data_IF_421330988880
#
_entry.id   IF_421330988880
#
_cell.length_a   1.000
_cell.length_b   1.000
_cell.length_c   1.000
_cell.angle_alpha   90.00
_cell.angle_beta   90.00
_cell.angle_gamma   90.00
#
_symmetry.space_group_name_H-M   'P 1'
#
loop_
_entity.id
_entity.type
_entity.pdbx_description
1 polymer ?
#
# COMPACT_ATOMS: atom_id res chain seq x y z
N UNK A 1 3.31 -40.69 -26.15
CA UNK A 1 4.53 -41.50 -25.33
C UNK A 1 3.32 -42.53 -24.52
N UNK A 2 2.28 -42.97 -24.24
CA UNK A 2 1.87 -44.57 -23.48
C UNK A 2 1.64 -45.34 -24.38
N UNK A 3 1.27 -45.09 -25.63
CA UNK A 3 1.30 -45.98 -26.90
C UNK A 3 2.72 -46.75 -27.29
N UNK A 4 3.69 -45.97 -27.45
CA UNK A 4 5.05 -46.70 -27.59
C UNK A 4 5.79 -46.99 -26.60
N UNK A 5 5.51 -46.34 -25.17
CA UNK A 5 5.87 -47.29 -23.82
C UNK A 5 4.95 -48.46 -23.23
N UNK A 6 3.97 -48.72 -23.67
CA UNK A 6 2.74 -49.82 -24.10
C UNK A 6 3.44 -51.02 -25.02
N UNK A 7 4.05 -51.13 -26.04
CA UNK A 7 4.50 -51.57 -27.07
C UNK A 7 5.87 -52.32 -26.38
N UNK A 8 6.29 -51.07 -26.34
CA UNK A 8 8.11 -52.09 -25.50
C UNK A 8 7.48 -52.64 -24.22
N UNK A 9 7.02 -52.49 -23.22
CA UNK A 9 6.38 -52.88 -21.99
C UNK A 9 6.04 -54.81 -22.83
N UNK A 10 4.99 -54.66 -23.25
CA UNK A 10 4.50 -55.42 -23.76
C UNK A 10 5.48 -56.65 -24.98
N UNK A 11 6.68 -55.85 -25.51
CA UNK A 11 7.46 -56.87 -26.35
C UNK A 11 8.61 -57.39 -25.24
N UNK A 12 8.98 -56.55 -24.07
CA UNK A 12 10.07 -57.06 -23.22
C UNK A 12 9.12 -58.29 -22.19
N UNK A 13 8.45 -58.04 -21.86
CA UNK A 13 7.52 -58.81 -20.90
C UNK A 13 7.00 -60.32 -21.90
N UNK A 14 7.05 -60.58 -23.03
CA UNK A 14 6.71 -61.03 -24.05
C UNK A 14 7.98 -61.91 -24.52
N UNK A 15 9.16 -61.45 -24.05
CA UNK A 15 10.04 -62.33 -24.23
C UNK A 15 10.45 -62.20 -26.41
N UNK A 16 9.98 -61.38 -26.79
CA UNK A 16 9.94 -61.42 -28.57
C UNK A 16 10.79 -60.08 -28.70
N UNK A 17 11.41 -59.89 -29.93
CA UNK A 17 11.96 -59.06 -30.64
C UNK A 17 11.01 -58.35 -30.89
N UNK A 18 11.71 -56.71 -30.44
CA UNK A 18 10.63 -55.55 -30.88
C UNK A 18 10.30 -55.36 -32.01
N UNK A 19 8.74 -55.08 -32.68
CA UNK A 19 8.77 -54.70 -33.97
C UNK A 19 9.19 -53.69 -34.67
N UNK A 20 9.59 -53.76 -35.87
CA UNK A 20 11.00 -52.98 -36.73
C UNK A 20 10.23 -51.36 -36.81
N UNK A 21 8.88 -51.28 -36.71
CA UNK A 21 8.33 -50.07 -36.69
C UNK A 21 8.83 -49.49 -35.53
N UNK A 22 8.66 -49.93 -34.15
CA UNK A 22 8.84 -49.58 -33.23
C UNK A 22 10.12 -49.54 -32.36
N UNK A 23 11.41 -50.25 -33.72
CA UNK A 23 12.37 -50.55 -33.43
C UNK A 23 12.52 -49.09 -34.47
N UNK A 24 12.17 -48.55 -35.24
CA UNK A 24 12.69 -47.20 -36.02
C UNK A 24 11.86 -45.53 -35.31
N UNK A 25 10.80 -45.71 -35.04
CA UNK A 25 10.19 -44.72 -33.95
C UNK A 25 10.98 -44.62 -32.31
N UNK A 26 11.96 -45.40 -31.81
CA UNK A 26 12.70 -45.86 -31.47
C UNK A 26 14.03 -44.64 -31.51
N UNK A 27 14.54 -45.14 -32.75
CA UNK A 27 15.86 -44.73 -33.18
C UNK A 27 15.83 -42.85 -33.48
N UNK A 28 14.59 -42.98 -34.33
CA UNK A 28 14.44 -41.59 -34.88
C UNK A 28 14.42 -40.65 -33.37
N UNK A 29 13.54 -41.14 -32.35
CA UNK A 29 13.83 -40.11 -31.03
C UNK A 29 14.74 -40.26 -30.18
N UNK A 30 15.61 -41.11 -30.46
CA UNK A 30 17.10 -41.23 -29.97
C UNK A 30 17.92 -39.77 -30.85
N UNK A 31 18.00 -40.08 -31.89
CA UNK A 31 18.31 -39.27 -32.06
C UNK A 31 17.68 -37.90 -32.08
N UNK A 32 16.51 -37.41 -32.30
CA UNK A 32 16.56 -36.18 -31.44
C UNK A 32 16.62 -35.69 -30.42
N UNK A 33 16.67 -36.75 -29.23
CA UNK A 33 17.05 -36.66 -27.73
C UNK A 33 18.58 -36.30 -27.55
N UNK A 34 19.85 -37.04 -28.89
CA UNK A 34 21.07 -37.31 -29.04
C UNK A 34 21.15 -35.48 -29.57
N UNK A 35 20.15 -35.25 -30.42
CA UNK A 35 20.98 -34.02 -30.93
C UNK A 35 20.65 -32.48 -30.33
N UNK A 36 18.73 -32.72 -29.47
CA UNK A 36 18.68 -31.75 -28.55
C UNK A 36 19.45 -31.57 -27.39
N UNK A 37 20.63 -32.69 -26.50
CA UNK A 37 21.35 -32.10 -25.72
C UNK A 37 22.81 -32.20 -26.15
N UNK A 38 22.95 -32.58 -27.52
CA UNK A 38 24.54 -31.81 -27.91
C UNK A 38 24.19 -30.41 -27.86
N UNK A 39 23.33 -30.20 -28.85
CA UNK A 39 22.76 -28.89 -28.75
C UNK A 39 22.74 -28.04 -27.10
N UNK A 40 22.23 -28.38 -26.39
CA UNK A 40 22.31 -28.40 -24.93
C UNK A 40 24.13 -28.42 -24.10
N UNK A 41 24.13 -29.49 -24.44
CA UNK A 41 25.95 -29.30 -24.19
C UNK A 41 26.58 -28.14 -24.60
N UNK A 42 26.18 -28.01 -26.06
CA UNK A 42 26.73 -26.96 -26.74
C UNK A 42 26.56 -25.49 -26.08
N UNK A 43 25.57 -25.23 -25.76
CA UNK A 43 24.68 -24.34 -24.92
C UNK A 43 25.79 -23.90 -23.88
N UNK A 44 25.30 -25.00 -22.86
CA UNK A 44 25.97 -25.04 -21.88
C UNK A 44 27.77 -24.66 -21.76
N UNK A 45 28.75 -25.00 -22.56
CA UNK A 45 29.92 -24.77 -22.49
C UNK A 45 29.56 -23.15 -22.92
N UNK A 46 29.53 -22.90 -24.06
CA UNK A 46 29.21 -21.28 -24.90
C UNK A 46 28.72 -20.31 -24.35
N UNK A 47 27.77 -20.63 -23.53
CA UNK A 47 26.56 -19.37 -22.87
C UNK A 47 26.51 -19.56 -21.40
N UNK A 48 25.90 -20.91 -20.97
CA UNK A 48 25.64 -20.91 -19.48
C UNK A 48 27.06 -20.81 -18.51
N UNK A 49 27.79 -21.98 -18.67
CA UNK A 49 29.29 -21.99 -17.94
C UNK A 49 29.97 -20.41 -17.48
N UNK A 50 30.31 -19.90 -18.73
CA UNK A 50 31.13 -18.45 -18.67
C UNK A 50 29.92 -17.56 -17.75
N UNK A 51 28.67 -17.33 -17.92
CA UNK A 51 28.05 -16.46 -17.29
C UNK A 51 27.80 -16.85 -16.29
N UNK A 52 27.33 -18.27 -15.50
CA UNK A 52 26.99 -18.53 -14.67
C UNK A 52 28.92 -18.46 -13.86
N UNK A 53 29.76 -18.68 -14.03
CA UNK A 53 31.56 -18.03 -13.98
C UNK A 53 31.59 -16.87 -13.03
N UNK A 54 31.21 -15.80 -14.25
CA UNK A 54 31.22 -14.48 -14.03
C UNK A 54 29.94 -14.15 -12.98
N UNK A 55 28.83 -14.16 -13.36
CA UNK A 55 28.14 -13.73 -11.95
C UNK A 55 28.67 -14.46 -10.45
N UNK A 56 29.39 -15.55 -10.42
CA UNK A 56 29.47 -16.36 -9.13
C UNK A 56 30.95 -14.97 -8.99
N UNK A 57 31.10 -15.17 -10.11
CA UNK A 57 32.73 -14.19 -9.70
C UNK A 57 32.33 -12.64 -9.29
N UNK A 58 31.84 -12.27 -9.92
CA UNK A 58 31.04 -10.64 -9.21
C UNK A 58 30.90 -10.42 -7.79
N UNK A 59 29.61 -11.84 -7.60
CA UNK A 59 29.04 -11.97 -6.19
C UNK A 59 30.06 -12.23 -5.59
N UNK A 60 31.18 -12.77 -5.56
CA UNK A 60 32.09 -12.54 -4.81
C UNK A 60 33.29 -11.89 -4.37
N UNK A 61 33.28 -10.61 -5.73
CA UNK A 61 34.10 -10.01 -5.35
C UNK A 61 33.12 -8.61 -4.82
N UNK A 62 31.97 -8.51 -5.35
CA UNK A 62 31.29 -7.69 -4.36
C UNK A 62 30.79 -8.43 -2.97
N UNK A 63 31.14 -9.58 -2.48
CA UNK A 63 31.01 -9.70 -1.34
C UNK A 63 32.13 -9.70 -0.27
N UNK A 64 33.48 -9.64 -1.17
CA UNK A 64 34.72 -9.26 -0.41
C UNK A 64 34.86 -7.82 0.15
N UNK A 65 34.21 -7.12 -0.87
CA UNK A 65 34.29 -5.39 -1.05
C UNK A 65 33.24 -5.21 0.26
N UNK A 66 32.16 -5.57 0.12
CA UNK A 66 31.10 -4.98 1.53
C UNK A 66 31.79 -5.98 2.84
N UNK A 67 32.23 -7.02 3.11
CA UNK A 67 32.98 -7.46 4.19
C UNK A 67 33.91 -6.45 4.70
N UNK A 68 35.09 -5.77 3.92
CA UNK A 68 35.95 -5.01 3.91
C UNK A 68 35.65 -3.45 4.43
N UNK A 69 34.29 -3.02 3.85
CA UNK A 69 33.35 -2.03 4.34
C UNK A 69 32.78 -2.20 5.45
N UNK A 70 32.46 -3.30 5.85
CA UNK A 70 31.87 -3.53 7.32
C UNK A 70 32.63 -3.82 8.15
N UNK A 71 33.98 -4.22 7.89
CA UNK A 71 34.90 -4.30 9.08
C UNK A 71 35.60 -3.29 9.17
N UNK A 72 36.01 -1.98 8.31
CA UNK A 72 36.33 -0.49 8.60
C UNK A 72 34.84 0.12 9.58
N UNK A 73 33.65 -0.06 8.78
CA UNK A 73 32.72 1.06 9.86
C UNK A 73 32.64 0.03 10.95
N UNK A 74 32.66 -0.96 11.48
CA UNK A 74 32.81 -1.98 12.98
C UNK A 74 33.67 -1.31 13.73
N UNK A 75 34.62 -0.72 13.47
CA UNK A 75 36.02 -0.27 13.89
C UNK A 75 35.84 1.50 13.99
N UNK A 76 35.08 2.29 13.11
CA UNK A 76 35.10 3.71 13.59
C UNK A 76 33.38 4.18 14.24
N UNK A 77 32.89 2.75 14.46
CA UNK A 77 31.57 2.63 14.79
C UNK A 77 30.93 2.03 15.62
N UNK A 78 31.77 1.69 17.49
CA UNK A 78 31.38 0.62 17.84
C UNK A 78 29.70 0.24 18.75
N UNK A 79 29.30 1.47 18.63
CA UNK A 79 27.62 1.60 19.25
C UNK A 79 26.94 1.08 18.16
N UNK A 80 27.12 0.70 17.09
CA UNK A 80 26.66 -0.67 15.96
C UNK A 80 27.15 -1.87 15.48
N UNK A 81 28.16 -1.75 16.00
CA UNK A 81 29.02 -3.08 16.40
C UNK A 81 28.07 -4.13 16.06
N UNK A 82 27.09 -4.59 16.47
CA UNK A 82 26.25 -6.32 16.60
C UNK A 82 25.60 -6.45 15.47
N UNK A 83 25.10 -5.02 14.87
CA UNK A 83 24.60 -5.14 13.14
C UNK A 83 25.13 -5.37 12.31
N UNK A 84 26.49 -4.65 12.31
CA UNK A 84 27.77 -4.46 11.28
C UNK A 84 28.27 -6.10 11.07
N UNK A 85 28.48 -6.36 12.68
CA UNK A 85 29.00 -8.05 12.63
C UNK A 85 27.94 -9.53 12.25
N UNK A 86 26.45 -8.99 12.66
CA UNK A 86 25.84 -9.89 12.29
C UNK A 86 25.62 -10.18 10.32
N UNK A 87 25.68 -8.90 9.78
CA UNK A 87 26.17 -8.32 8.54
C UNK A 87 27.33 -8.67 7.61
N UNK A 88 28.29 -8.83 8.40
CA UNK A 88 29.63 -9.53 8.17
C UNK A 88 29.36 -11.08 8.25
N UNK A 89 29.09 -11.75 9.31
CA UNK A 89 28.58 -13.13 9.03
C UNK A 89 28.06 -13.49 7.81
N UNK A 90 26.63 -12.92 7.69
CA UNK A 90 25.75 -13.45 6.59
C UNK A 90 26.42 -13.69 5.26
N UNK A 91 27.20 -12.60 5.10
CA UNK A 91 28.19 -12.23 3.65
C UNK A 91 28.88 -13.27 3.62
N UNK A 92 29.73 -13.06 4.81
CA UNK A 92 30.62 -14.67 4.86
C UNK A 92 29.65 -15.84 4.32
N UNK A 93 28.57 -16.25 4.79
CA UNK A 93 28.27 -17.13 4.82
C UNK A 93 27.67 -17.28 2.85
N UNK A 94 26.88 -16.07 2.96
CA UNK A 94 26.89 -15.77 1.58
C UNK A 94 27.89 -16.41 0.18
N UNK A 95 28.71 -15.82 0.55
CA UNK A 95 29.80 -16.14 -0.09
C UNK A 95 30.80 -17.90 -0.31
N UNK A 96 30.84 -18.27 0.75
CA UNK A 96 30.81 -19.69 1.13
C UNK A 96 29.81 -20.50 0.33
N UNK A 97 28.57 -20.15 0.37
CA UNK A 97 27.75 -21.05 -1.00
C UNK A 97 27.76 -20.58 -2.25
N UNK A 98 28.11 -19.43 -2.57
CA UNK A 98 28.60 -19.34 -3.77
C UNK A 98 29.40 -20.21 -4.53
N UNK A 99 30.72 -19.83 -3.28
CA UNK A 99 32.28 -21.19 -3.77
C UNK A 99 31.59 -22.22 -3.82
N UNK A 100 30.33 -22.60 -3.18
CA UNK A 100 30.21 -23.86 -3.34
C UNK A 100 29.62 -24.53 -4.77
N UNK A 101 29.02 -23.71 -4.84
CA UNK A 101 28.12 -23.61 -6.55
C UNK A 101 29.32 -23.67 -7.55
N UNK A 102 30.38 -22.82 -7.05
CA UNK A 102 31.07 -22.92 -8.16
C UNK A 102 32.24 -24.20 -8.61
N UNK A 103 32.14 -24.81 -7.32
CA UNK A 103 33.05 -26.28 -7.25
C UNK A 103 31.89 -27.20 -7.49
N UNK A 104 30.79 -27.46 -7.41
CA UNK A 104 29.77 -28.05 -7.95
C UNK A 104 29.26 -28.04 -9.09
N UNK A 105 29.41 -26.96 -9.84
CA UNK A 105 29.16 -26.89 -11.65
C UNK A 105 29.48 -27.52 -12.35
N UNK A 106 31.30 -28.08 -12.59
CA UNK A 106 31.57 -28.30 -13.40
C UNK A 106 31.30 -30.58 -13.47
N UNK A 107 30.56 -30.67 -11.97
CA UNK A 107 29.92 -32.23 -12.18
C UNK A 107 29.65 -31.82 -12.45
N UNK A 108 28.04 -31.03 -12.88
CA UNK A 108 27.04 -31.13 -13.93
C UNK A 108 27.36 -31.17 -15.47
N UNK A 109 28.14 -30.52 -15.54
CA UNK A 109 28.83 -30.77 -16.81
C UNK A 109 29.29 -32.59 -17.39
N UNK A 110 29.75 -32.94 -16.66
CA UNK A 110 30.27 -34.23 -16.55
C UNK A 110 29.15 -35.03 -16.70
N UNK A 111 27.91 -34.56 -16.01
CA UNK A 111 26.97 -35.93 -15.92
C UNK A 111 26.13 -35.42 -17.24
N UNK A 112 26.61 -34.74 -17.77
CA UNK A 112 25.55 -34.34 -19.51
C UNK A 112 26.51 -34.56 -20.50
N UNK A 113 27.45 -35.10 -20.16
CA UNK A 113 28.46 -35.48 -21.22
C UNK A 113 28.39 -36.77 -21.15
N UNK A 114 28.14 -37.36 -20.15
CA UNK A 114 28.26 -38.87 -19.88
C UNK A 114 26.67 -39.37 -20.39
N UNK A 115 25.55 -38.72 -20.16
CA UNK A 115 24.36 -39.03 -20.76
C UNK A 115 24.00 -38.85 -22.34
N UNK A 116 25.21 -37.73 -22.91
CA UNK A 116 25.02 -37.64 -24.32
C UNK A 116 26.16 -38.76 -24.76
N UNK A 117 27.13 -39.38 -24.04
CA UNK A 117 27.59 -40.30 -24.37
C UNK A 117 27.09 -41.78 -24.26
N UNK A 118 26.43 -42.29 -23.45
CA UNK A 118 25.53 -43.01 -23.17
C UNK A 118 24.64 -43.42 -24.29
N UNK A 119 23.44 -42.21 -24.63
CA UNK A 119 22.48 -42.25 -25.65
C UNK A 119 23.58 -42.37 -26.89
N UNK A 120 24.48 -42.32 -27.50
CA UNK A 120 25.21 -42.67 -28.62
C UNK A 120 25.96 -44.16 -28.47
N UNK A 121 26.31 -44.08 -27.58
CA UNK A 121 26.40 -45.86 -27.34
C UNK A 121 25.43 -46.93 -27.54
N UNK A 122 24.21 -46.07 -27.50
CA UNK A 122 22.72 -47.08 -27.25
C UNK A 122 22.47 -46.88 -28.79
N UNK A 123 22.75 -46.08 -29.65
CA UNK A 123 22.73 -46.33 -31.47
C UNK A 123 23.65 -46.55 -31.84
N UNK A 124 24.47 -47.62 -31.49
CA UNK A 124 25.68 -48.03 -32.24
C UNK A 124 25.71 -49.74 -31.48
N UNK A 125 25.40 -50.33 -30.22
CA UNK A 125 24.68 -51.26 -30.40
C UNK A 125 23.40 -51.96 -30.10
N UNK A 126 22.71 -52.38 -30.88
CA UNK A 126 21.51 -52.42 -30.67
C UNK A 126 21.08 -53.75 -30.19
N UNK A 127 21.89 -53.73 -28.60
CA UNK A 127 21.23 -54.14 -27.84
C UNK A 127 20.09 -54.25 -27.06
N UNK A 128 19.00 -54.56 -27.07
CA UNK A 128 17.73 -54.77 -26.46
C UNK A 128 18.20 -54.88 -24.99
N UNK A 129 18.97 -55.70 -24.18
CA UNK A 129 19.03 -55.49 -23.09
C UNK A 129 19.73 -54.50 -22.33
N UNK A 130 19.98 -53.72 -22.90
CA UNK A 130 20.51 -52.52 -22.76
C UNK A 130 19.49 -51.65 -22.27
N UNK A 131 18.56 -51.61 -23.56
CA UNK A 131 17.32 -50.88 -23.60
C UNK A 131 16.05 -51.26 -22.05
N UNK A 132 16.00 -52.59 -22.06
CA UNK A 132 15.36 -52.79 -20.73
C UNK A 132 15.81 -52.94 -19.86
N UNK A 133 17.17 -52.35 -19.55
CA UNK A 133 17.87 -52.29 -17.88
C UNK A 133 17.47 -50.63 -17.86
N UNK A 134 17.68 -49.87 -19.24
CA UNK A 134 17.62 -48.62 -18.96
C UNK A 134 16.00 -48.20 -18.14
N UNK A 135 15.05 -48.67 -19.38
CA UNK A 135 13.35 -49.03 -19.04
C UNK A 135 13.13 -49.51 -17.74
N UNK A 136 14.00 -50.17 -16.99
CA UNK A 136 13.38 -50.24 -15.69
C UNK A 136 14.39 -49.72 -14.44
N UNK A 137 15.26 -48.83 -14.92
CA UNK A 137 15.06 -47.40 -13.96
C UNK A 137 14.35 -46.35 -13.72
N UNK A 138 13.57 -46.19 -12.95
CA UNK A 138 12.39 -45.56 -12.40
C UNK A 138 12.31 -44.26 -13.10
N UNK A 139 11.47 -43.72 -14.49
CA UNK A 139 11.95 -42.41 -15.10
C UNK A 139 10.86 -41.92 -14.49
N UNK A 140 9.52 -42.45 -13.83
CA UNK A 140 8.84 -41.34 -13.55
C UNK A 140 9.90 -40.39 -12.25
N UNK A 141 9.82 -41.37 -11.47
CA UNK A 141 10.61 -40.47 -10.43
C UNK A 141 11.96 -39.67 -10.56
N UNK A 142 13.12 -39.89 -11.42
CA UNK A 142 13.32 -38.97 -12.11
C UNK A 142 13.05 -37.67 -12.87
N UNK A 143 12.08 -38.17 -13.80
CA UNK A 143 11.48 -36.75 -14.15
C UNK A 143 10.14 -36.03 -12.97
N UNK A 144 9.76 -36.79 -12.23
CA UNK A 144 9.19 -35.38 -11.46
C UNK A 144 10.31 -35.10 -10.42
N UNK A 145 11.77 -35.05 -10.00
CA UNK A 145 13.12 -34.86 -9.56
C UNK A 145 13.07 -33.52 -10.30
N UNK A 146 12.98 -33.49 -11.79
CA UNK A 146 13.42 -32.60 -12.46
C UNK A 146 12.53 -31.32 -12.44
N UNK A 147 10.99 -31.61 -12.61
CA UNK A 147 10.13 -31.09 -12.91
C UNK A 147 9.66 -30.26 -11.55
N UNK A 148 10.03 -30.97 -10.47
CA UNK A 148 10.10 -29.54 -9.34
C UNK A 148 11.03 -29.74 -8.74
N UNK A 149 12.46 -28.57 -9.25
CA UNK A 149 13.46 -28.88 -8.63
C UNK A 149 13.78 -28.39 -7.42
N UNK A 150 12.32 -27.54 -6.82
CA UNK A 150 12.26 -26.64 -5.81
C UNK A 150 10.79 -27.04 -5.15
N UNK A 151 10.85 -27.80 -4.15
CA UNK A 151 9.38 -27.32 -3.44
C UNK A 151 9.25 -26.12 -2.43
N UNK A 152 8.69 -25.36 -3.23
CA UNK A 152 8.13 -24.02 -2.19
C UNK A 152 7.93 -24.58 -1.16
N UNK A 153 8.39 -24.76 0.39
CA UNK A 153 7.40 -24.53 1.54
C UNK A 153 7.41 -23.23 1.33
N UNK A 154 6.02 -22.81 1.03
CA UNK A 154 5.90 -21.40 1.23
C UNK A 154 4.69 -21.73 2.69
N UNK A 155 5.43 -20.74 4.08
CA UNK A 155 4.58 -20.50 5.30
C UNK A 155 3.76 -19.26 5.06
N UNK A 156 2.95 -18.98 4.32
CA UNK A 156 2.02 -17.64 4.30
C UNK A 156 1.66 -17.46 5.96
N UNK A 157 2.26 -16.92 6.39
CA UNK A 157 1.63 -16.20 7.63
C UNK A 157 0.34 -15.79 7.75
N UNK A 158 -0.18 -14.64 7.05
CA UNK A 158 -1.76 -13.95 6.71
C UNK A 158 -2.01 -14.33 5.56
N UNK A 159 -2.79 -15.46 5.04
CA UNK A 159 -3.39 -15.64 3.29
C UNK A 159 -4.53 -14.50 3.38
N UNK A 160 -4.22 -13.75 2.73
CA UNK A 160 -5.44 -12.74 2.17
C UNK A 160 -6.47 -13.70 0.93
N UNK A 161 -7.24 -14.02 1.05
CA UNK A 161 -8.07 -15.14 0.62
C UNK A 161 -8.69 -14.87 -0.92
N UNK A 162 -9.07 -13.29 -1.04
CA UNK A 162 -9.71 -12.87 -2.27
C UNK A 162 -9.12 -11.64 -2.63
N UNK A 163 -8.89 -11.36 -4.02
CA UNK A 163 -9.18 -9.87 -4.41
C UNK A 163 -9.57 -8.62 -3.93
N UNK A 164 -11.23 -9.16 -3.12
CA UNK A 164 -11.85 -8.17 -2.72
C UNK A 164 -11.51 -7.75 -1.45
N UNK A 165 -10.96 -8.47 -0.48
CA UNK A 165 -9.60 -8.26 0.71
C UNK A 165 -9.13 -7.38 0.76
N UNK A 166 -8.13 -8.25 -0.57
CA UNK A 166 -7.06 -7.49 -0.64
C UNK A 166 -6.83 -5.62 -0.83
N UNK A 167 -8.24 -5.43 -1.41
CA UNK A 167 -8.60 -4.03 -2.06
C UNK A 167 -9.29 -3.57 -1.11
N UNK A 168 -9.95 -4.28 -0.30
CA UNK A 168 -10.58 -3.59 1.03
C UNK A 168 -10.17 -2.46 1.62
N UNK A 169 -8.23 -2.10 2.15
CA UNK A 169 -8.67 -0.68 2.87
C UNK A 169 -8.38 -0.10 1.59
N UNK A 170 -8.36 -0.15 0.72
CA UNK A 170 -8.55 1.23 -0.21
C UNK A 170 -10.10 1.54 -0.69
N UNK A 171 -10.55 0.61 -0.45
CA UNK A 171 -12.36 1.02 -0.41
C UNK A 171 -12.86 1.42 0.39
N UNK A 172 -12.49 0.56 1.91
CA UNK A 172 -13.08 1.72 2.97
C UNK A 172 -12.10 2.70 3.59
N UNK A 173 -11.11 2.85 2.81
CA UNK A 173 -10.69 4.41 3.00
C UNK A 173 -11.16 5.09 1.74
N UNK A 174 -11.53 5.19 0.95
CA UNK A 174 -12.55 5.94 0.18
C UNK A 174 -13.86 6.41 0.70
N UNK A 175 -14.70 4.96 1.05
CA UNK A 175 -15.75 5.46 1.18
C UNK A 175 -15.88 6.08 3.04
N UNK A 176 -14.81 6.63 3.36
CA UNK A 176 -15.33 7.24 4.77
C UNK A 176 -14.93 8.85 4.07
N UNK A 177 -13.58 9.21 3.04
CA UNK A 177 -14.11 10.55 2.93
C UNK A 177 -14.86 10.75 1.93
N UNK A 178 -15.58 9.71 1.15
CA UNK A 178 -16.31 10.27 0.61
C UNK A 178 -17.88 10.81 1.36
N UNK A 179 -18.10 9.94 2.57
CA UNK A 179 -19.45 9.86 3.62
C UNK A 179 -18.65 11.12 4.58
N UNK A 180 -17.51 11.79 4.21
CA UNK A 180 -17.67 13.16 5.37
C UNK A 180 -17.77 14.06 4.19
N UNK A 181 -17.48 13.92 3.22
CA UNK A 181 -17.87 14.95 1.97
C UNK A 181 -19.34 15.08 1.75
N UNK A 182 -19.80 14.08 1.72
CA UNK A 182 -21.02 13.82 1.52
C UNK A 182 -22.34 14.65 2.43
N UNK A 183 -21.79 14.14 3.68
CA UNK A 183 -22.01 14.54 5.04
C UNK A 183 -21.77 16.21 5.25
N UNK A 184 -21.10 16.76 4.81
CA UNK A 184 -20.74 18.43 4.67
C UNK A 184 -21.38 19.03 3.47
N UNK A 185 -21.59 17.71 2.75
CA UNK A 185 -22.48 18.77 1.34
C UNK A 185 -23.70 18.69 1.76
N UNK A 186 -24.75 17.54 2.34
CA UNK A 186 -26.06 17.87 2.75
C UNK A 186 -26.44 18.26 4.45
N UNK A 187 -25.09 18.99 5.28
CA UNK A 187 -25.99 19.04 6.49
C UNK A 187 -25.13 20.56 6.04
N UNK A 188 -25.36 21.83 6.66
CA UNK A 188 -25.14 22.95 6.94
C UNK A 188 -23.88 23.21 7.97
N UNK A 189 -22.80 23.67 7.66
CA UNK A 189 -21.59 23.79 8.41
C UNK A 189 -21.98 25.24 9.57
N UNK A 190 -22.61 26.29 8.58
CA UNK A 190 -23.04 26.94 9.18
C UNK A 190 -23.80 27.25 10.26
N UNK A 191 -23.90 27.74 11.84
CA UNK A 191 -24.16 27.60 13.02
C UNK A 191 -25.34 28.89 12.69
N UNK A 192 -26.60 28.61 12.92
CA UNK A 192 -27.51 29.74 12.68
C UNK A 192 -27.72 30.63 14.34
N UNK A 193 -27.05 32.15 14.16
CA UNK A 193 -27.34 32.51 14.84
C UNK A 193 -28.71 32.78 15.50
N UNK A 194 -29.25 32.07 16.63
CA UNK A 194 -30.11 31.92 17.31
C UNK A 194 -30.81 33.23 18.08
N UNK A 195 -29.76 34.44 17.96
CA UNK A 195 -30.35 35.61 18.76
C UNK A 195 -30.35 37.14 17.42
N UNK A 196 -30.71 36.77 16.36
CA UNK A 196 -30.59 38.42 15.41
C UNK A 196 -31.97 38.87 15.43
N UNK A 197 -33.25 38.21 15.52
CA UNK A 197 -34.71 38.83 15.56
C UNK A 197 -35.51 39.29 16.25
N UNK A 198 -35.00 39.78 17.36
CA UNK A 198 -35.63 40.23 18.75
C UNK A 198 -35.75 41.78 19.19
N UNK A 199 -34.82 42.10 18.68
CA UNK A 199 -34.01 43.36 19.03
C UNK A 199 -34.36 44.68 18.19
N UNK A 200 -34.79 44.73 17.28
CA UNK A 200 -34.79 45.83 16.70
C UNK A 200 -35.83 46.63 16.34
N UNK A 201 -37.28 45.78 16.66
CA UNK A 201 -38.63 46.71 16.61
C UNK A 201 -39.16 47.75 18.08
N UNK A 202 -38.07 47.59 18.94
CA UNK A 202 -38.28 48.27 20.59
C UNK A 202 -37.48 49.41 20.60
N UNK A 203 -36.50 49.59 19.22
CA UNK A 203 -35.63 51.15 19.51
C UNK A 203 -36.24 52.28 18.63
N UNK A 204 -36.93 51.81 17.71
CA UNK A 204 -37.82 52.51 16.94
C UNK A 204 -39.16 53.70 17.28
N UNK A 205 -39.42 53.16 19.22
CA UNK A 205 -40.44 53.69 19.11
C UNK A 205 -40.08 54.98 20.61
N UNK A 206 -39.15 54.86 20.85
CA UNK A 206 -38.00 56.10 21.91
C UNK A 206 -37.57 57.22 21.40
N UNK A 207 -38.06 57.66 19.57
CA UNK A 207 -38.25 58.80 18.92
C UNK A 207 -38.39 59.68 19.31
N UNK A 208 -39.43 59.89 20.17
CA UNK A 208 -40.50 61.10 20.66
C UNK A 208 -40.53 61.75 21.55
N UNK A 209 -39.70 63.09 21.62
CA UNK A 209 -39.50 63.70 22.61
C UNK A 209 -40.41 64.76 22.98
N UNK A 210 -41.31 64.41 24.09
CA UNK A 210 -42.01 65.18 25.02
C UNK A 210 -42.33 63.94 26.25
N UNK A 211 -41.32 64.61 27.28
CA UNK A 211 -42.06 65.35 28.37
C UNK A 211 -40.67 64.88 29.87
N UNK A 212 -40.83 65.98 30.59
CA UNK A 212 -40.28 66.35 31.80
C UNK A 212 -39.75 65.46 32.52
N UNK A 213 -38.47 65.78 33.21
CA UNK A 213 -37.98 65.45 34.46
C UNK A 213 -38.25 64.30 35.16
N UNK A 214 -37.08 63.64 35.59
CA UNK A 214 -36.81 63.67 36.97
C UNK A 214 -34.97 62.56 37.22
N UNK A 215 -34.45 63.29 38.00
CA UNK A 215 -32.93 63.03 38.13
C UNK A 215 -32.86 62.27 39.59
N UNK A 216 -32.56 60.75 38.79
CA UNK A 216 -32.01 59.78 39.84
C UNK A 216 -30.42 59.63 39.57
N UNK A 217 -29.68 59.36 40.38
CA UNK A 217 -28.12 58.73 40.35
C UNK A 217 -27.77 58.42 38.77
N UNK A 218 -26.87 58.83 38.02
CA UNK A 218 -26.11 58.40 37.35
C UNK A 218 -25.43 56.98 37.10
N UNK A 219 -25.57 56.21 37.10
CA UNK A 219 -25.05 54.80 37.38
C UNK A 219 -23.67 54.88 36.28
N UNK A 220 -22.33 54.82 37.07
CA UNK A 220 -20.97 55.02 36.08
C UNK A 220 -21.18 54.08 35.15
N UNK A 221 -21.15 55.03 33.94
CA UNK A 221 -21.49 54.37 32.80
C UNK A 221 -20.42 53.30 32.18
N UNK A 222 -20.84 51.85 32.14
CA UNK A 222 -19.33 50.76 32.12
C UNK A 222 -18.82 51.46 30.44
N UNK A 223 -17.36 51.26 31.11
CA UNK A 223 -16.15 52.05 30.08
C UNK A 223 -16.53 50.98 28.82
N UNK A 224 -16.47 51.78 27.79
CA UNK A 224 -16.69 50.71 26.60
C UNK A 224 -15.50 50.06 26.38
N UNK A 225 -15.75 48.42 26.05
CA UNK A 225 -14.54 47.45 26.34
C UNK A 225 -13.67 48.22 25.06
N UNK A 226 -11.93 48.03 24.97
CA UNK A 226 -10.85 48.57 24.08
C UNK A 226 -11.32 47.46 22.46
N UNK A 227 -11.05 47.71 21.78
CA UNK A 227 -11.30 47.24 20.35
C UNK A 227 -10.17 45.52 20.06
N UNK A 228 -9.39 45.59 20.81
CA UNK A 228 -8.49 44.49 21.22
C UNK A 228 -9.12 43.52 21.75
N UNK A 229 -9.98 43.69 23.39
CA UNK A 229 -10.95 43.00 23.61
C UNK A 229 -12.05 42.51 22.81
N UNK A 230 -12.72 43.43 22.59
CA UNK A 230 -13.80 42.92 21.92
C UNK A 230 -13.19 41.94 20.39
N UNK A 231 -12.44 42.07 20.00
CA UNK A 231 -11.59 40.85 18.82
C UNK A 231 -11.53 39.86 19.61
N UNK A 232 -11.03 39.65 20.81
CA UNK A 232 -10.50 38.65 21.37
C UNK A 232 -11.29 37.76 22.12
N UNK A 233 -12.78 38.31 22.32
CA UNK A 233 -13.67 37.52 22.81
C UNK A 233 -14.55 36.86 21.34
N UNK A 234 -14.63 37.75 20.55
CA UNK A 234 -15.35 36.92 19.13
C UNK A 234 -14.41 35.80 18.85
N UNK A 235 -12.73 36.04 18.86
CA UNK A 235 -12.14 34.94 18.60
C UNK A 235 -12.85 33.70 18.85
N UNK A 236 -12.45 33.90 20.47
CA UNK A 236 -13.09 32.44 21.50
C UNK A 236 -14.71 32.13 20.64
N UNK A 237 -15.68 32.86 20.72
CA UNK A 237 -16.46 32.77 20.30
C UNK A 237 -16.64 31.85 18.88
N UNK A 238 -16.34 32.37 17.61
CA UNK A 238 -15.96 31.23 16.75
C UNK A 238 -15.38 30.53 16.98
N UNK A 239 -14.52 29.98 18.08
CA UNK A 239 -13.71 28.94 18.09
C UNK A 239 -14.52 27.77 18.33
N UNK A 240 -15.16 28.22 19.51
CA UNK A 240 -16.04 27.23 20.46
C UNK A 240 -17.43 26.70 19.42
N UNK A 241 -17.72 27.35 18.41
CA UNK A 241 -19.00 27.59 17.43
C UNK A 241 -18.11 26.35 16.53
N UNK A 242 -16.97 26.64 15.70
CA UNK A 242 -16.19 25.89 15.01
C UNK A 242 -16.31 24.29 15.45
N UNK A 243 -15.83 24.14 17.04
CA UNK A 243 -15.31 23.05 17.59
C UNK A 243 -16.85 22.51 17.87
N UNK A 244 -17.83 23.22 18.38
CA UNK A 244 -18.85 22.23 18.39
C UNK A 244 -20.08 21.74 17.70
N UNK A 245 -19.67 22.61 16.47
CA UNK A 245 -20.30 22.03 15.35
C UNK A 245 -19.55 21.03 14.63
N UNK A 246 -18.20 20.93 14.79
CA UNK A 246 -17.21 20.37 14.23
C UNK A 246 -18.00 18.39 14.87
N UNK A 247 -18.00 18.84 16.33
CA UNK A 247 -17.92 17.10 16.83
C UNK A 247 -19.37 16.91 16.58
N UNK A 248 -20.44 17.64 16.04
CA UNK A 248 -21.91 16.93 15.29
C UNK A 248 -21.19 16.33 14.30
N UNK A 249 -20.38 16.68 13.12
CA UNK A 249 -20.11 15.95 12.22
C UNK A 249 -19.38 14.84 12.60
N UNK A 250 -18.45 15.16 13.57
CA UNK A 250 -17.26 13.89 14.05
C UNK A 250 -18.42 12.76 14.46
N UNK A 251 -19.11 13.23 15.56
CA UNK A 251 -19.91 12.24 16.07
C UNK A 251 -21.05 10.98 14.83
N UNK A 252 -21.48 11.50 13.64
CA UNK A 252 -22.30 11.23 12.87
C UNK A 252 -21.06 10.50 12.00
N UNK A 253 -19.73 11.17 11.31
CA UNK A 253 -18.95 10.27 10.75
C UNK A 253 -18.08 9.25 11.13
N UNK A 254 -18.20 8.96 12.82
CA UNK A 254 -17.87 7.66 13.96
C UNK A 254 -18.65 6.87 13.45
N UNK A 255 -20.09 6.54 13.69
CA UNK A 255 -20.90 5.89 13.57
C UNK A 255 -20.80 5.09 12.08
N UNK A 256 -21.26 6.43 11.00
CA UNK A 256 -20.85 6.06 9.95
C UNK A 256 -19.49 4.87 9.35
N UNK A 257 -18.76 5.37 9.75
CA UNK A 257 -17.18 4.68 9.43
C UNK A 257 -17.07 3.02 10.47
N UNK A 258 -18.39 3.20 11.71
CA UNK A 258 -18.57 1.86 12.12
C UNK A 258 -18.73 0.89 11.34
N UNK A 259 -20.46 1.59 10.86
CA UNK A 259 -21.09 0.67 9.89
C UNK A 259 -20.24 0.06 8.49
N UNK A 260 -19.33 1.11 8.24
CA UNK A 260 -18.83 0.48 6.93
C UNK A 260 -17.60 -0.12 7.31
N UNK A 261 -16.73 -0.36 8.64
CA UNK A 261 -15.80 -1.34 8.31
C UNK A 261 -16.70 -2.52 9.12
N UNK A 262 -17.66 -2.75 10.11
CA UNK A 262 -18.24 -3.94 10.22
C UNK A 262 -19.22 -4.29 9.05
N UNK A 263 -19.57 -3.38 8.53
CA UNK A 263 -19.79 -3.91 7.25
C UNK A 263 -19.34 -4.53 6.32
N UNK A 264 -17.97 -3.95 6.22
CA UNK A 264 -16.89 -4.66 5.49
C UNK A 264 -16.67 -6.12 6.10
N UNK A 265 -16.58 -6.27 6.98
CA UNK A 265 -16.25 -7.42 7.63
C UNK A 265 -17.47 -8.50 8.09
N UNK A 266 -18.69 -8.13 8.13
CA UNK A 266 -19.79 -9.11 8.20
C UNK A 266 -20.63 -9.54 7.40
N UNK A 267 -20.82 -8.00 6.61
CA UNK A 267 -22.12 -7.89 5.40
C UNK A 267 -21.07 -8.27 4.01
N UNK A 268 -20.18 -7.94 3.85
CA UNK A 268 -19.49 -8.10 2.66
C UNK A 268 -18.52 -9.00 2.43
N UNK A 269 -17.93 -9.97 3.76
CA UNK A 269 -17.41 -10.96 4.05
C UNK A 269 -15.78 -10.83 3.52
N UNK A 270 -15.33 -9.41 3.62
CA UNK A 270 -14.07 -9.14 3.60
C UNK A 270 -13.04 -9.86 4.56
N UNK A 271 -12.03 -10.13 4.27
CA UNK A 271 -11.23 -11.05 5.07
C UNK A 271 -10.31 -9.67 6.24
N UNK A 272 -9.87 -9.74 7.42
CA UNK A 272 -9.01 -8.78 8.00
C UNK A 272 -8.12 -9.80 8.71
N UNK A 273 -7.02 -9.46 8.81
CA UNK A 273 -6.13 -10.68 9.92
C UNK A 273 -6.55 -10.33 11.14
N UNK A 274 -6.77 -8.76 11.49
CA UNK A 274 -7.35 -8.09 13.10
C UNK A 274 -8.56 -7.22 12.77
N UNK A 275 -9.36 -7.86 13.17
CA UNK A 275 -10.82 -7.59 12.77
C UNK A 275 -10.89 -6.39 13.71
N UNK A 276 -10.52 -5.77 15.41
CA UNK A 276 -10.78 -4.96 16.10
C UNK A 276 -9.98 -4.18 15.45
N UNK A 277 -8.57 -4.01 14.99
CA UNK A 277 -7.53 -2.88 14.27
C UNK A 277 -8.31 -2.45 13.21
N UNK A 278 -8.88 -3.43 12.58
CA UNK A 278 -9.70 -2.80 11.24
C UNK A 278 -10.33 -1.82 11.55
N UNK A 279 -11.32 -1.90 12.74
CA UNK A 279 -12.51 -1.31 12.89
C UNK A 279 -12.12 0.27 13.78
N UNK A 280 -10.65 0.04 14.23
CA UNK A 280 -10.30 1.02 15.95
C UNK A 280 -9.72 2.12 14.66
N UNK A 281 -8.37 1.80 13.24
CA UNK A 281 -8.31 2.70 12.31
C UNK A 281 -9.51 3.20 11.92
N UNK A 282 -10.20 2.73 10.89
CA UNK A 282 -11.09 3.27 10.48
C UNK A 282 -11.92 4.63 11.29
N UNK A 283 -12.50 3.87 12.49
CA UNK A 283 -12.83 5.30 13.41
C UNK A 283 -11.61 6.68 13.46
N UNK A 284 -10.34 6.40 13.89
CA UNK A 284 -9.46 7.21 13.83
C UNK A 284 -9.55 8.14 12.37
N UNK A 285 -9.01 7.31 11.53
CA UNK A 285 -8.73 7.84 9.58
C UNK A 285 -10.08 8.64 9.52
N UNK A 286 -11.39 8.24 10.02
CA UNK A 286 -12.82 9.01 9.98
C UNK A 286 -12.25 10.48 10.48
N UNK A 287 -12.00 9.97 11.73
CA UNK A 287 -11.69 11.82 12.55
C UNK A 287 -10.84 12.20 11.90
N UNK A 288 -9.78 12.25 11.34
CA UNK A 288 -8.75 12.88 10.52
C UNK A 288 -9.31 13.67 9.12
N UNK A 289 -10.44 12.47 8.37
CA UNK A 289 -11.15 13.15 7.44
C UNK A 289 -12.32 13.74 7.22
N UNK A 290 -12.51 13.65 8.37
CA UNK A 290 -13.99 14.72 8.98
C UNK A 290 -13.11 16.63 9.27
N UNK A 291 -12.44 16.04 10.02
CA UNK A 291 -11.52 17.31 10.57
C UNK A 291 -11.17 18.15 9.30
N UNK A 292 -10.30 17.51 8.43
CA UNK A 292 -10.28 18.17 7.17
C UNK A 292 -11.14 18.53 6.06
N UNK A 293 -12.20 17.73 5.83
CA UNK A 293 -13.05 18.05 5.04
C UNK A 293 -14.41 19.73 5.47
N UNK A 294 -14.20 19.00 6.66
CA UNK A 294 -15.17 19.95 7.74
C UNK A 294 -14.14 21.02 7.47
N UNK A 295 -13.07 21.72 7.48
CA UNK A 295 -12.58 22.53 8.12
C UNK A 295 -12.49 23.34 6.84
N UNK A 296 -11.94 22.54 5.46
CA UNK A 296 -12.29 23.35 4.47
C UNK A 296 -13.74 24.26 3.95
N UNK A 297 -14.59 23.22 4.01
CA UNK A 297 -16.15 23.65 3.98
C UNK A 297 -16.36 25.22 4.91
N UNK A 298 -15.67 24.84 6.33
CA UNK A 298 -16.17 25.95 6.86
C UNK A 298 -15.56 27.43 6.97
N UNK A 299 -14.31 26.92 6.27
CA UNK A 299 -13.34 28.46 5.78
C UNK A 299 -13.63 28.94 4.51
N UNK A 300 -13.78 27.72 3.13
CA UNK A 300 -14.31 28.32 2.06
C UNK A 300 -15.17 28.54 1.56
N UNK A 301 -16.58 27.86 2.32
CA UNK A 301 -18.01 27.42 1.99
C UNK A 301 -18.35 26.32 0.89
N UNK A 302 -19.24 26.90 -0.10
CA UNK A 302 -19.42 25.91 -1.76
C UNK A 302 -17.94 25.83 -2.19
N UNK A 303 -16.66 26.86 -2.07
CA UNK A 303 -15.68 26.63 -2.67
C UNK A 303 -14.59 25.29 -1.91
N UNK A 304 -15.13 25.32 -0.89
CA UNK A 304 -14.65 24.11 -0.07
C UNK A 304 -15.24 23.12 -0.32
N UNK A 305 -16.43 23.07 -0.52
CA UNK A 305 -16.69 21.56 -1.25
C UNK A 305 -15.78 21.24 -2.50
N UNK A 306 -16.14 21.73 -3.66
CA UNK A 306 -15.28 21.71 -4.96
C UNK A 306 -13.96 21.49 -4.03
N UNK A 307 -12.75 22.34 -3.27
CA UNK A 307 -11.83 21.72 -3.26
C UNK A 307 -11.82 20.34 -2.35
N UNK A 308 -12.88 19.89 -1.95
CA UNK A 308 -12.72 18.65 -1.04
C UNK A 308 -12.80 17.37 -1.82
N UNK A 309 -13.22 17.72 -3.20
CA UNK A 309 -13.47 16.65 -4.38
C UNK A 309 -12.71 16.52 -4.60
N UNK A 310 -11.74 17.84 -5.09
CA UNK A 310 -10.96 17.85 -6.05
C UNK A 310 -9.89 16.74 -5.19
N UNK A 311 -9.55 16.89 -4.17
CA UNK A 311 -8.51 16.55 -2.99
C UNK A 311 -8.60 15.11 -3.06
N UNK A 312 -10.30 14.54 -2.93
CA UNK A 312 -10.20 12.97 -3.44
C UNK A 312 -10.08 12.43 -4.21
N UNK A 313 -10.09 13.34 -5.73
CA UNK A 313 -9.79 12.82 -7.34
C UNK A 313 -7.86 12.77 -7.00
N UNK A 314 -7.32 13.53 -6.72
CA UNK A 314 -6.00 13.65 -5.88
C UNK A 314 -5.43 12.36 -5.69
N UNK A 315 -6.29 12.09 -4.69
CA UNK A 315 -5.77 10.84 -3.60
C UNK A 315 -6.00 9.99 -4.13
N UNK A 316 -7.01 9.52 -4.68
CA UNK A 316 -6.93 8.43 -5.99
C UNK A 316 -6.01 7.60 -6.53
N UNK A 317 -5.49 8.49 -7.39
CA UNK A 317 -4.31 8.42 -8.11
C UNK A 317 -3.21 8.35 -7.60
N UNK A 318 -3.07 9.27 -6.64
CA UNK A 318 -1.98 9.35 -5.80
C UNK A 318 -1.40 8.53 -4.65
N UNK A 319 -2.15 8.35 -4.02
CA UNK A 319 -2.52 7.18 -2.85
C UNK A 319 -1.62 6.08 -2.86
N UNK A 320 -1.55 4.93 -3.70
CA UNK A 320 -0.85 3.85 -4.13
C UNK A 320 -1.75 2.79 -3.53
N UNK A 321 -3.34 2.92 -4.09
CA UNK A 321 -3.88 1.84 -3.04
C UNK A 321 -4.54 0.83 -3.95
N UNK A 322 -4.38 0.90 -5.06
CA UNK A 322 -5.03 0.11 -6.41
C UNK A 322 -3.21 -0.10 -6.85
N UNK A 323 -2.40 0.71 -7.06
CA UNK A 323 -1.50 -0.29 -7.75
C UNK A 323 0.30 0.41 -6.80
N UNK A 324 1.10 -0.27 -6.73
CA UNK A 324 2.45 0.32 -6.15
C UNK A 324 2.93 2.07 -6.58
N UNK A 325 3.00 2.81 -5.33
CA UNK A 325 3.02 4.19 -6.32
C UNK A 325 4.70 4.14 -7.27
N UNK A 326 5.39 3.39 -7.00
CA UNK A 326 6.91 3.43 -8.18
C UNK A 326 6.08 3.06 -9.60
N UNK A 327 5.39 2.70 -9.89
CA UNK A 327 4.52 2.53 -10.81
C UNK A 327 3.90 3.63 -11.67
N UNK A 328 3.19 4.73 -10.92
CA UNK A 328 2.45 5.62 -11.52
C UNK A 328 3.53 6.95 -11.75
N UNK A 329 2.91 7.76 -12.80
CA UNK A 329 3.29 9.08 -13.11
C UNK A 329 4.81 9.89 -12.36
N UNK A 330 5.55 10.38 -12.76
CA UNK A 330 6.59 11.60 -11.99
C UNK A 330 5.68 12.37 -11.06
N UNK A 331 4.82 12.89 -11.52
CA UNK A 331 3.72 13.79 -11.05
C UNK A 331 2.54 13.34 -9.53
N UNK A 332 2.53 12.10 -9.85
CA UNK A 332 1.64 11.31 -8.43
C UNK A 332 2.72 10.74 -7.71
N UNK A 333 4.06 10.71 -7.85
CA UNK A 333 5.23 9.57 -6.75
C UNK A 333 5.83 10.96 -5.84
N UNK A 334 5.50 11.93 -6.76
CA UNK A 334 5.54 13.53 -5.82
C UNK A 334 4.93 14.04 -4.48
N UNK A 335 3.34 14.08 -5.11
CA UNK A 335 2.68 14.46 -4.42
C UNK A 335 2.33 13.26 -3.06
N UNK A 336 2.38 11.86 -3.25
CA UNK A 336 2.34 10.60 -2.24
C UNK A 336 2.34 10.90 -1.32
N UNK A 337 3.90 11.68 -1.01
CA UNK A 337 3.81 11.92 1.09
C UNK A 337 2.71 13.22 1.06
N UNK A 338 2.45 14.03 0.56
CA UNK A 338 1.56 15.15 0.95
C UNK A 338 -0.30 14.81 0.59
N UNK A 339 -0.22 13.42 0.56
CA UNK A 339 -1.99 12.74 0.47
C UNK A 339 -2.12 11.89 1.90
N UNK A 340 -3.26 12.24 2.64
CA UNK A 340 -3.15 11.55 3.96
C UNK A 340 -3.78 10.12 3.73
N UNK A 341 -4.17 10.11 2.26
CA UNK A 341 -4.75 8.56 1.64
C UNK A 341 -3.92 7.86 1.85
N UNK A 342 -2.39 7.78 1.39
CA UNK A 342 -1.12 7.15 1.52
C UNK A 342 -1.31 6.24 2.80
N UNK A 343 -1.04 7.15 4.30
CA UNK A 343 -0.97 6.55 5.32
C UNK A 343 -2.46 6.03 5.84
N UNK A 344 -3.66 6.42 5.15
CA UNK A 344 -4.63 5.78 5.97
C UNK A 344 -4.92 4.37 5.02
N UNK A 345 -4.44 4.32 4.31
CA UNK A 345 -4.96 2.83 3.45
C UNK A 345 -3.44 2.06 4.02
N UNK A 346 -2.40 2.70 3.74
CA UNK A 346 -1.49 1.94 4.69
C UNK A 346 -1.70 1.49 6.01
N UNK A 347 -2.72 2.21 6.78
CA UNK A 347 -3.06 1.40 8.55
C UNK A 347 -3.62 0.21 8.40
N UNK A 348 -4.61 0.63 7.42
CA UNK A 348 -6.11 -0.16 6.84
C UNK A 348 -5.59 -1.57 5.98
N UNK A 349 -4.46 -1.30 5.74
CA UNK A 349 -3.33 -2.66 5.18
C UNK A 349 -2.75 -3.54 6.33
N UNK A 350 -2.55 -2.94 7.25
CA UNK A 350 -1.35 -3.42 8.62
C UNK A 350 -2.76 -4.29 9.01
N UNK A 351 -4.26 -3.66 9.07
CA UNK A 351 -4.96 -4.85 9.97
C UNK A 351 -5.44 -5.37 9.09
N UNK A 352 -5.87 -5.55 7.60
CA UNK A 352 -5.29 -7.05 6.91
C UNK A 352 -4.47 -7.64 6.62
N UNK A 353 -3.65 -7.46 6.59
CA UNK A 353 -2.21 -8.09 6.19
C UNK A 353 -1.68 -8.55 7.27
N UNK A 354 -1.93 -8.26 8.58
CA UNK A 354 -1.02 -8.77 10.33
C UNK A 354 -0.12 -7.37 10.10
N UNK A 355 -0.54 -6.63 11.62
CA UNK A 355 -0.73 -5.24 11.77
C UNK A 355 1.08 -5.16 12.79
N UNK A 356 1.76 -4.93 11.75
CA UNK A 356 3.03 -4.03 11.65
C UNK A 356 2.97 -2.66 12.49
N UNK A 357 3.01 -2.42 14.24
CA UNK A 357 2.74 -1.30 14.86
C UNK A 357 4.05 -0.48 14.48
N UNK A 358 4.92 -0.66 14.07
CA UNK A 358 6.21 0.43 13.61
C UNK A 358 5.86 1.30 12.46
N UNK A 359 4.73 0.46 11.36
CA UNK A 359 4.50 1.23 10.70
C UNK A 359 3.12 2.52 10.68
N UNK A 360 2.37 1.35 11.27
CA UNK A 360 0.60 1.95 12.21
C UNK A 360 1.60 3.73 13.00
N UNK A 361 2.58 3.56 13.85
CA UNK A 361 2.98 4.78 14.32
C UNK A 361 3.40 5.56 13.89
N UNK A 362 4.35 5.18 12.62
CA UNK A 362 5.08 6.09 11.46
C UNK A 362 3.45 7.13 10.81
N UNK A 363 2.01 6.21 10.56
CA UNK A 363 1.29 6.69 9.22
C UNK A 363 0.47 7.44 10.95
N UNK A 364 0.26 7.11 11.47
CA UNK A 364 -0.48 7.56 13.00
C UNK A 364 0.18 9.38 13.22
N UNK A 365 1.64 9.19 13.34
CA UNK A 365 2.21 9.97 13.49
C UNK A 365 1.93 11.91 12.18
N UNK A 366 2.55 11.16 10.86
CA UNK A 366 2.00 11.57 9.63
C UNK A 366 0.48 12.22 9.35
N UNK A 367 -0.55 11.55 9.87
CA UNK A 367 -1.96 11.80 9.96
C UNK A 367 -2.12 12.73 11.30
N UNK A 368 -1.11 12.69 12.69
CA UNK A 368 -1.43 14.10 13.57
C UNK A 368 -1.40 15.32 12.78
N UNK A 369 -0.25 15.24 12.10
CA UNK A 369 0.49 16.15 11.50
C UNK A 369 -0.65 17.31 11.11
N UNK A 370 -1.52 16.41 9.97
CA UNK A 370 -2.56 16.63 8.97
C UNK A 370 -3.87 17.08 10.27
N UNK A 371 -3.96 17.03 11.28
CA UNK A 371 -4.72 17.38 12.19
C UNK A 371 -4.21 18.32 12.83
N UNK A 372 -3.32 18.46 13.03
CA UNK A 372 -2.19 19.71 13.72
C UNK A 372 -2.69 20.98 12.63
N UNK A 373 -2.49 20.69 11.65
CA UNK A 373 -2.86 21.75 10.35
C UNK A 373 -3.56 22.05 9.99
N UNK A 374 -4.79 21.11 10.18
CA UNK A 374 -5.93 21.11 9.58
C UNK A 374 -7.03 22.81 10.50
N UNK A 375 -6.72 21.86 12.20
CA UNK A 375 -7.11 22.24 12.97
C UNK A 375 -6.57 23.85 13.20
N UNK A 376 -5.30 24.24 12.77
CA UNK A 376 -5.04 25.88 13.28
C UNK A 376 -5.55 26.18 12.04
N UNK A 377 -5.66 26.05 10.60
CA UNK A 377 -6.18 26.53 9.70
C UNK A 377 -8.32 27.02 10.10
N UNK A 378 -8.70 25.89 10.72
CA UNK A 378 -10.15 26.10 10.94
C UNK A 378 -10.17 26.96 12.11
N UNK A 379 -8.91 27.44 13.53
CA UNK A 379 -9.18 27.97 14.41
C UNK A 379 -8.46 29.28 13.59
N UNK A 380 -7.83 29.38 13.02
CA UNK A 380 -6.88 30.40 12.80
C UNK A 380 -7.58 31.53 11.50
N UNK A 381 -7.73 30.82 10.36
CA UNK A 381 -8.22 31.55 9.40
C UNK A 381 -9.86 31.22 8.91
N UNK A 382 -10.65 30.71 9.94
CA UNK A 382 -12.14 30.99 9.86
C UNK A 382 -12.72 32.11 9.63
N UNK A 383 -12.26 33.41 10.73
CA UNK A 383 -12.36 34.61 10.88
C UNK A 383 -11.63 35.36 10.21
N UNK A 384 -10.81 35.88 9.80
CA UNK A 384 -9.90 36.60 8.41
C UNK A 384 -11.06 36.37 7.53
N UNK A 385 -11.02 34.76 6.86
CA UNK A 385 -11.56 34.93 5.78
C UNK A 385 -13.22 34.85 5.39
N UNK A 386 -13.86 34.61 6.45
CA UNK A 386 -15.02 34.56 6.43
C UNK A 386 -15.50 36.49 6.39
N UNK A 387 -15.08 37.37 7.08
CA UNK A 387 -14.64 38.64 6.80
C UNK A 387 -14.97 39.18 5.49
N UNK A 388 -13.76 38.76 5.11
CA UNK A 388 -13.12 39.11 3.30
C UNK A 388 -14.65 39.09 2.76
N UNK A 389 -15.10 37.65 2.70
CA UNK A 389 -16.00 37.08 2.12
C UNK A 389 -17.44 38.31 1.64
N UNK A 390 -17.39 37.97 3.39
CA UNK A 390 -19.00 39.11 3.37
C UNK A 390 -18.39 40.86 3.04
N UNK A 391 -17.42 41.17 3.23
CA UNK A 391 -16.95 42.60 2.48
C UNK A 391 -17.15 42.85 1.48
N UNK A 392 -16.71 41.66 0.54
CA UNK A 392 -17.00 41.68 -0.93
C UNK A 392 -17.92 41.60 -1.42
N UNK A 393 -19.10 40.22 -0.82
CA UNK A 393 -20.04 40.23 -1.13
C UNK A 393 -21.13 41.94 -0.76
N UNK A 394 -20.53 42.57 0.46
CA UNK A 394 -21.39 43.95 0.34
C UNK A 394 -21.09 44.79 -0.76
N UNK A 395 -19.62 44.37 -0.99
CA UNK A 395 -19.39 45.71 -1.98
C UNK A 395 -19.87 45.21 -3.43
N UNK A 396 -20.16 43.99 -3.51
CA UNK A 396 -20.77 43.61 -4.92
C UNK A 396 -22.16 43.93 -5.19
N UNK A 397 -22.95 43.82 -4.21
CA UNK A 397 -24.24 43.90 -3.49
C UNK A 397 -24.27 45.69 -3.69
N UNK A 398 -23.39 46.39 -3.09
CA UNK A 398 -23.26 47.61 -3.27
C UNK A 398 -23.05 48.31 -4.45
N UNK A 399 -22.40 47.50 -5.25
CA UNK A 399 -22.14 48.18 -6.80
C UNK A 399 -23.01 47.36 -7.74
N UNK A 400 -24.49 46.75 -7.36
CA UNK A 400 -25.41 46.36 -8.21
C UNK A 400 -24.79 44.95 -9.27
N UNK A 401 -23.92 44.50 -8.81
CA UNK A 401 -23.47 43.31 -9.44
C UNK A 401 -24.27 41.90 -9.62
N UNK A 402 -25.21 41.84 -8.56
CA UNK A 402 -25.73 41.32 -7.85
C UNK A 402 -27.32 41.60 -7.19
N UNK A 403 -27.70 41.08 -7.96
CA UNK A 403 -29.78 41.50 -6.94
C UNK A 403 -29.94 40.70 -6.73
#
# INVERSE_FOLDING_TARGET
MPALAAQLEAAAAAGKPLPAAALAKLRERSRLAADALAQLSDRYASDIAPAVREALGEAARTAASAQQLLAKAAAELPAVGDALSRAAKALDAGAKEAAAIKRAFPSAKAKLLQVNHDIRELEKKADIQTIIDLLRNDYAKESAFFAEPVILQEHKLFPIPNYGSAMSPFFSTLSLWVGATLLVSLLSVEAHDAGGHGGSEHAESARNPSSSVSSLSAEPTPSRPRPRQVRAARWHEDSIVFLGRFLTFLTIALVQSALITIGDLYLLGTYAADHLMFILFGLFIVTVFMLMVYTLVSVFGNVGKAMAIILLVLQLGGSGGTFPIQVAPPFFRHIHPYLPFTYAISMMREAVGGVIWDVVYRDMQRLVIFVALFLVIGLVLKSPVNRLAKGMLERAKRGGLLH
#
